data_IF_773128507544
#
_entry.id   IF_773128507544
#
_cell.length_a   1.000
_cell.length_b   1.000
_cell.length_c   1.000
_cell.angle_alpha   90.00
_cell.angle_beta   90.00
_cell.angle_gamma   90.00
#
_symmetry.space_group_name_H-M   'P 1'
#
loop_
_entity.id
_entity.type
_entity.pdbx_description
1 polymer ?
#
# COMPACT_ATOMS: atom_id res chain seq x y z
N UNK A 1 35.20 31.50 54.12
CA UNK A 1 34.06 31.08 53.14
C UNK A 1 34.66 30.55 51.63
N UNK A 2 34.59 29.27 51.26
CA UNK A 2 34.92 28.65 49.92
C UNK A 2 33.38 28.30 49.27
N UNK A 3 33.22 28.99 48.52
CA UNK A 3 32.07 28.56 47.10
C UNK A 3 32.15 28.01 46.69
N UNK A 4 31.74 26.63 46.74
CA UNK A 4 31.36 25.25 45.92
C UNK A 4 30.79 25.72 44.98
N UNK A 5 31.25 25.87 43.10
CA UNK A 5 30.55 25.86 42.11
C UNK A 5 30.09 24.38 41.52
N UNK A 6 29.08 24.18 41.41
CA UNK A 6 28.72 22.82 40.64
C UNK A 6 28.08 23.16 39.80
N UNK A 7 29.31 22.53 38.63
CA UNK A 7 29.25 22.25 37.29
C UNK A 7 28.28 21.58 36.49
N UNK A 8 27.00 22.09 36.58
CA UNK A 8 25.80 21.02 36.06
C UNK A 8 25.79 20.44 34.38
N UNK A 9 26.86 19.13 34.49
CA UNK A 9 26.94 18.79 32.89
C UNK A 9 25.58 18.47 32.61
N UNK A 10 24.80 19.05 31.24
CA UNK A 10 23.99 18.89 30.74
C UNK A 10 24.21 17.82 29.48
N UNK A 11 24.00 16.83 29.85
CA UNK A 11 23.87 15.55 28.47
C UNK A 11 22.99 15.24 27.20
N UNK A 12 23.12 16.13 26.67
CA UNK A 12 22.43 15.93 25.35
C UNK A 12 22.30 14.56 24.84
N UNK A 13 21.40 13.63 25.18
CA UNK A 13 21.14 12.77 24.08
C UNK A 13 20.63 12.93 22.57
N UNK A 14 21.59 13.04 21.82
CA UNK A 14 21.27 13.20 20.53
C UNK A 14 21.23 11.65 20.53
N UNK A 15 19.14 11.57 20.15
CA UNK A 15 18.96 10.26 19.58
C UNK A 15 19.04 10.54 18.11
N UNK A 16 19.99 10.02 17.97
CA UNK A 16 20.38 9.58 16.03
C UNK A 16 19.59 8.01 15.98
N UNK A 17 18.23 8.41 15.67
CA UNK A 17 17.31 7.60 14.49
C UNK A 17 18.50 7.46 13.78
N UNK A 18 18.74 6.14 13.51
CA UNK A 18 19.27 5.45 12.40
C UNK A 18 18.59 4.82 11.49
N UNK A 19 18.41 5.88 10.00
CA UNK A 19 17.63 5.50 8.94
C UNK A 19 18.30 4.10 8.58
N UNK A 20 16.88 3.76 8.58
CA UNK A 20 17.43 2.21 8.27
C UNK A 20 17.04 2.06 6.81
N UNK A 21 18.77 2.42 5.91
CA UNK A 21 18.51 2.27 4.75
C UNK A 21 18.17 1.13 4.07
N UNK A 22 17.30 0.20 3.33
CA UNK A 22 17.02 -0.95 3.51
C UNK A 22 18.02 -1.22 1.52
N UNK A 23 18.62 -2.36 1.78
CA UNK A 23 19.36 -2.97 0.29
C UNK A 23 18.61 -2.50 -0.88
N UNK A 24 18.89 -2.32 -1.74
CA UNK A 24 18.06 -1.93 -3.27
C UNK A 24 18.06 -3.07 -3.56
N UNK A 25 16.96 -4.01 -3.50
CA UNK A 25 16.60 -5.55 -3.60
C UNK A 25 15.94 -5.29 -5.42
N UNK A 26 14.89 -4.57 -5.22
CA UNK A 26 13.18 -3.91 -6.39
C UNK A 26 13.84 -2.66 -6.78
N UNK A 27 14.28 -2.68 -8.56
CA UNK A 27 14.02 -0.75 -8.81
C UNK A 27 12.87 -0.66 -9.54
N UNK A 28 11.66 -1.50 -9.74
CA UNK A 28 10.70 -1.19 -10.42
C UNK A 28 9.70 -2.22 -9.91
N UNK A 29 8.97 -1.35 -9.51
CA UNK A 29 7.64 -2.33 -8.37
C UNK A 29 6.20 -1.70 -9.63
N UNK A 30 5.78 -2.49 -9.50
CA UNK A 30 4.37 -2.59 -10.32
C UNK A 30 2.87 -2.97 -9.20
N UNK A 31 2.32 -1.81 -8.58
CA UNK A 31 1.13 -2.43 -8.16
C UNK A 31 -0.40 -2.36 -8.50
N UNK A 32 -0.97 -3.44 -8.27
CA UNK A 32 -2.12 -3.40 -8.62
C UNK A 32 -3.17 -3.69 -7.21
N UNK A 33 -3.65 -2.06 -7.01
CA UNK A 33 -4.68 -1.98 -6.12
C UNK A 33 -6.08 -1.36 -6.99
N UNK A 34 -6.52 -0.96 -5.38
CA UNK A 34 -7.89 -0.57 -5.62
C UNK A 34 -7.98 1.60 -5.66
N UNK A 35 -8.72 2.05 -4.92
CA UNK A 35 -8.99 3.57 -3.96
C UNK A 35 -7.53 3.50 -3.18
N UNK A 36 -7.62 2.45 -2.45
CA UNK A 36 -6.60 3.15 -1.06
C UNK A 36 -4.95 2.89 -1.99
N UNK A 37 -5.21 2.36 -3.25
CA UNK A 37 -3.12 2.62 -4.29
C UNK A 37 -3.65 3.65 -4.72
N UNK A 38 -4.51 3.79 -6.13
CA UNK A 38 -4.74 4.99 -5.95
C UNK A 38 -5.87 5.39 -6.70
N UNK A 39 -6.42 6.88 -7.07
CA UNK A 39 -7.74 6.97 -7.34
C UNK A 39 -7.93 8.44 -8.27
N UNK A 40 -8.12 8.45 -9.19
CA UNK A 40 -8.32 9.60 -9.93
C UNK A 40 -9.39 10.76 -9.18
N UNK A 41 -9.30 11.92 -9.60
CA UNK A 41 -9.97 12.86 -9.29
C UNK A 41 -11.49 12.18 -9.45
N UNK A 42 -12.17 12.68 -8.77
CA UNK A 42 -13.69 12.32 -9.15
C UNK A 42 -14.69 13.42 -7.80
N UNK A 43 -15.27 14.35 -8.64
CA UNK A 43 -15.84 15.95 -7.62
C UNK A 43 -17.32 15.24 -7.30
N UNK A 44 -17.94 14.28 -7.69
CA UNK A 44 -19.09 13.79 -7.29
C UNK A 44 -19.17 13.25 -5.96
N UNK A 45 -18.02 12.44 -5.73
CA UNK A 45 -17.64 11.74 -4.02
C UNK A 45 -16.82 12.58 -3.48
N UNK A 46 -16.70 14.18 -3.37
CA UNK A 46 -15.66 14.98 -3.36
C UNK A 46 -14.41 14.65 -2.82
N UNK A 47 -13.65 13.49 -4.04
CA UNK A 47 -12.09 13.57 -4.49
C UNK A 47 -11.44 14.20 -5.37
N UNK A 48 -10.55 15.13 -4.74
CA UNK A 48 -9.80 15.85 -5.67
C UNK A 48 -8.35 15.88 -5.95
N UNK A 49 -7.84 14.52 -5.34
CA UNK A 49 -6.58 14.18 -5.26
C UNK A 49 -6.14 12.41 -6.63
N UNK A 50 -4.74 12.83 -7.01
CA UNK A 50 -4.92 11.13 -7.93
C UNK A 50 -3.24 10.68 -7.38
N UNK A 51 -4.05 10.28 -6.35
CA UNK A 51 -3.45 9.06 -5.20
C UNK A 51 -4.32 8.54 -4.63
N UNK A 52 -3.49 7.51 -3.27
CA UNK A 52 -4.56 6.77 -2.24
C UNK A 52 -5.59 7.60 -1.51
N UNK A 53 -6.78 7.43 -1.36
CA UNK A 53 -7.67 7.39 -1.10
C UNK A 53 -7.60 8.31 0.28
N UNK A 54 -8.02 9.21 0.77
CA UNK A 54 -7.93 10.03 2.21
C UNK A 54 -6.57 10.52 2.55
N UNK A 55 -5.49 9.71 1.84
CA UNK A 55 -4.52 10.85 2.08
C UNK A 55 -4.47 12.59 1.62
N UNK A 56 -3.63 12.81 2.83
CA UNK A 56 -3.92 14.72 3.21
C UNK A 56 -3.06 15.16 1.73
N UNK A 57 -2.03 14.41 0.89
CA UNK A 57 -1.56 14.67 -0.10
C UNK A 57 -1.00 13.87 -0.85
N UNK A 58 -0.46 14.07 -2.25
CA UNK A 58 0.20 12.83 -2.62
C UNK A 58 1.69 12.32 -2.22
N UNK A 59 2.23 12.86 -1.55
CA UNK A 59 3.58 12.71 -0.57
C UNK A 59 3.17 11.65 0.86
N UNK A 60 1.69 11.69 0.81
CA UNK A 60 1.88 10.78 2.18
C UNK A 60 0.54 9.74 2.42
N UNK A 61 0.25 9.00 0.61
CA UNK A 61 -0.07 8.13 0.78
C UNK A 61 0.81 6.78 0.78
N UNK A 62 0.86 5.71 0.45
CA UNK A 62 1.26 4.86 0.81
C UNK A 62 2.32 4.28 -0.53
N UNK A 63 1.69 4.67 -1.63
CA UNK A 63 2.55 4.13 -2.96
C UNK A 63 3.89 5.42 -3.10
N UNK A 64 3.98 6.56 -2.36
CA UNK A 64 4.76 7.45 -2.47
C UNK A 64 5.54 7.44 -1.40
N UNK A 65 5.38 6.81 -0.22
CA UNK A 65 6.01 6.71 0.69
C UNK A 65 6.45 5.49 0.98
N UNK A 66 6.19 4.30 0.34
CA UNK A 66 7.16 3.31 0.22
C UNK A 66 7.84 3.17 -0.96
N UNK A 67 8.07 3.79 -2.07
CA UNK A 67 8.86 4.90 -3.24
C UNK A 67 10.18 5.59 -2.06
N UNK A 68 9.74 6.00 -0.86
CA UNK A 68 11.20 6.74 -0.25
C UNK A 68 11.72 5.72 0.66
N UNK A 69 10.87 4.92 1.27
CA UNK A 69 11.85 3.70 1.76
C UNK A 69 12.28 2.73 1.21
N UNK A 70 11.53 2.43 0.18
CA UNK A 70 12.42 1.59 -0.91
C UNK A 70 13.23 1.93 -2.19
N UNK A 71 13.34 3.04 -2.48
CA UNK A 71 13.74 4.28 -3.62
C UNK A 71 14.01 3.24 -4.76
N UNK A 72 12.47 2.42 -5.16
CA UNK A 72 12.52 1.54 -6.02
C UNK A 72 11.69 3.06 -7.05
N UNK A 73 11.45 2.72 -8.20
CA UNK A 73 10.42 3.42 -9.08
C UNK A 73 8.82 2.46 -8.57
N UNK A 74 7.45 2.97 -8.31
CA UNK A 74 7.09 2.11 -8.20
C UNK A 74 5.96 2.73 -9.44
N UNK A 75 5.01 2.11 -9.97
CA UNK A 75 3.93 2.02 -10.30
C UNK A 75 2.74 1.80 -10.30
N UNK A 76 1.49 2.69 -9.30
CA UNK A 76 0.17 2.04 -8.80
C UNK A 76 -1.01 2.00 -10.60
N UNK A 77 -1.55 1.34 -9.99
CA UNK A 77 -2.79 0.97 -11.03
C UNK A 77 -3.78 0.23 -10.54
N UNK A 78 -5.09 1.30 -10.55
CA UNK A 78 -6.85 0.70 -9.99
C UNK A 78 -7.02 -0.16 -11.31
N UNK A 79 -6.83 -1.19 -10.52
CA UNK A 79 -7.79 -2.72 -11.07
C UNK A 79 -9.46 -2.61 -10.25
N UNK A 80 -10.13 -1.80 -9.21
CA UNK A 80 -10.45 -1.98 -8.39
C UNK A 80 -12.49 -2.67 -9.31
N UNK A 81 -11.89 -2.96 -10.35
CA UNK A 81 -13.35 -3.28 -11.75
C UNK A 81 -12.69 -4.80 -11.51
N UNK A 82 -11.86 -5.25 -11.09
CA UNK A 82 -11.61 -6.76 -10.96
C UNK A 82 -11.89 -7.36 -9.90
N UNK A 83 -12.49 -6.30 -8.47
CA UNK A 83 -12.84 -7.22 -7.64
C UNK A 83 -14.21 -7.22 -7.71
N UNK A 84 -14.87 -5.91 -8.74
CA UNK A 84 -16.36 -6.19 -8.61
C UNK A 84 -16.84 -6.91 -9.56
N UNK A 85 -16.33 -7.76 -10.70
CA UNK A 85 -16.00 -8.81 -11.59
C UNK A 85 -15.26 -9.59 -11.54
N UNK A 86 -14.60 -9.98 -10.84
CA UNK A 86 -13.24 -10.77 -10.84
C UNK A 86 -13.06 -12.16 -12.35
N UNK A 87 -13.94 -12.75 -12.23
CA UNK A 87 -14.01 -13.50 -13.70
C UNK A 87 -14.11 -13.16 -14.96
N UNK A 88 -14.68 -12.15 -14.86
CA UNK A 88 -14.75 -11.06 -16.37
C UNK A 88 -14.44 -10.29 -16.48
N UNK A 89 -13.48 -9.66 -15.54
CA UNK A 89 -12.03 -8.59 -15.57
C UNK A 89 -11.31 -8.70 -17.00
N UNK A 90 -11.23 -7.98 -17.96
CA UNK A 90 -10.32 -8.13 -18.75
C UNK A 90 -8.78 -7.92 -18.39
N UNK A 91 -7.97 -9.15 -18.52
CA UNK A 91 -7.31 -8.99 -17.78
C UNK A 91 -5.89 -8.07 -18.66
N UNK A 92 -6.34 -8.21 -20.36
CA UNK A 92 -5.44 -7.24 -21.05
C UNK A 92 -4.77 -6.10 -21.03
N UNK A 93 -5.50 -5.22 -20.06
CA UNK A 93 -5.33 -3.88 -19.93
C UNK A 93 -4.16 -3.78 -18.51
N UNK A 94 -3.43 -4.99 -18.43
CA UNK A 94 -2.36 -4.88 -17.71
C UNK A 94 -0.97 -5.65 -18.70
N UNK A 95 -1.13 -5.64 -19.74
CA UNK A 95 -0.35 -5.83 -20.84
C UNK A 95 1.12 -4.86 -20.76
N UNK A 96 0.34 -3.67 -21.00
CA UNK A 96 1.33 -2.83 -21.21
C UNK A 96 2.05 -2.12 -19.55
N UNK A 97 1.65 -2.52 -18.62
CA UNK A 97 2.37 -2.57 -17.10
C UNK A 97 3.09 -3.38 -16.84
N UNK A 98 2.80 -4.75 -17.28
CA UNK A 98 3.91 -5.58 -17.47
C UNK A 98 5.20 -6.02 -18.42
N UNK A 99 4.54 -5.39 -19.40
CA UNK A 99 5.85 -5.13 -20.64
C UNK A 99 7.00 -4.26 -20.01
N UNK A 100 6.53 -3.40 -18.71
CA UNK A 100 7.83 -2.87 -18.14
C UNK A 100 8.73 -3.67 -17.43
N UNK A 101 8.78 -5.07 -17.64
CA UNK A 101 9.56 -6.46 -16.85
C UNK A 101 9.58 -5.83 -15.01
N UNK A 102 8.43 -5.34 -14.48
CA UNK A 102 8.41 -5.26 -13.18
C UNK A 102 9.39 -6.42 -12.27
N UNK A 103 10.18 -5.85 -11.26
CA UNK A 103 10.89 -6.82 -10.29
C UNK A 103 10.22 -7.37 -9.18
N UNK A 104 9.17 -6.46 -8.92
CA UNK A 104 8.09 -7.03 -8.00
C UNK A 104 6.57 -6.44 -8.66
N UNK A 105 5.89 -7.42 -8.40
CA UNK A 105 4.11 -7.11 -8.58
C UNK A 105 3.68 -7.40 -7.32
N UNK A 106 3.25 -6.59 -6.97
CA UNK A 106 2.41 -5.96 -5.80
C UNK A 106 0.62 -6.59 -5.64
N UNK A 107 0.22 -7.14 -5.38
CA UNK A 107 -1.18 -7.45 -5.21
C UNK A 107 -1.99 -6.67 -4.37
N UNK A 108 -2.38 -5.61 -3.83
CA UNK A 108 -3.07 -5.23 -2.85
C UNK A 108 -4.61 -4.56 -3.23
N UNK A 109 -5.73 -5.81 -3.16
CA UNK A 109 -6.78 -5.72 -3.31
C UNK A 109 -7.77 -6.85 -2.37
N UNK A 110 -8.73 -7.17 -2.28
CA UNK A 110 -9.58 -7.25 -1.71
C UNK A 110 -10.60 -6.66 -0.84
N UNK A 111 -10.79 -5.37 -0.88
CA UNK A 111 -11.59 -4.45 0.17
C UNK A 111 -12.96 -4.42 -0.54
N UNK A 112 -13.07 -4.37 -2.00
CA UNK A 112 -14.68 -4.44 -2.53
C UNK A 112 -14.66 -6.02 -2.76
N UNK A 113 -14.43 -6.71 -2.62
CA UNK A 113 -14.72 -8.20 -2.52
C UNK A 113 -16.29 -8.47 -2.14
N UNK A 114 -17.32 -8.47 -2.59
CA UNK A 114 -18.57 -8.71 -1.89
C UNK A 114 -18.95 -10.31 -1.94
N UNK A 115 -18.64 -10.88 -2.80
CA UNK A 115 -18.69 -12.37 -2.56
C UNK A 115 -17.79 -13.08 -3.30
N UNK A 116 -17.19 -13.28 -2.30
CA UNK A 116 -15.53 -14.26 -2.26
C UNK A 116 -15.85 -15.62 -3.23
N UNK A 117 -16.52 -16.20 -3.15
CA UNK A 117 -16.85 -17.61 -3.92
C UNK A 117 -16.46 -17.67 -5.48
N UNK A 118 -15.67 -16.89 -5.82
CA UNK A 118 -15.38 -16.73 -7.06
C UNK A 118 -13.48 -15.99 -6.99
N UNK A 119 -13.48 -15.55 -5.88
CA UNK A 119 -11.65 -15.26 -5.60
C UNK A 119 -10.70 -15.65 -5.52
N UNK A 120 -10.82 -17.21 -5.53
CA UNK A 120 -9.44 -18.20 -5.67
C UNK A 120 -9.61 -18.30 -7.30
N UNK A 121 -10.17 -18.57 -7.72
CA UNK A 121 -9.93 -18.94 -9.48
C UNK A 121 -9.48 -17.70 -10.26
N UNK A 122 -9.92 -16.61 -9.50
CA UNK A 122 -9.67 -15.60 -10.23
C UNK A 122 -8.51 -14.73 -10.03
N UNK A 123 -7.80 -15.18 -8.32
CA UNK A 123 -6.43 -15.34 -8.30
C UNK A 123 -5.86 -16.15 -9.21
N UNK A 124 -6.02 -17.10 -9.37
CA UNK A 124 -5.38 -18.20 -10.24
C UNK A 124 -4.58 -17.22 -11.59
N UNK A 125 -5.95 -16.77 -12.13
CA UNK A 125 -5.61 -16.34 -13.25
C UNK A 125 -5.40 -15.06 -13.58
N UNK A 126 -5.28 -14.38 -12.64
CA UNK A 126 -4.50 -12.77 -12.12
C UNK A 126 -2.91 -13.39 -12.46
N UNK A 127 -2.44 -14.52 -11.53
CA UNK A 127 -1.40 -14.98 -11.03
C UNK A 127 -0.53 -15.44 -12.55
N UNK A 128 -1.52 -16.12 -13.12
CA UNK A 128 -1.09 -16.62 -14.64
C UNK A 128 -0.82 -15.84 -15.22
N UNK A 129 -1.39 -14.44 -15.52
CA UNK A 129 -1.62 -13.73 -16.44
C UNK A 129 0.03 -13.09 -16.04
N UNK A 130 0.16 -12.67 -14.87
CA UNK A 130 1.64 -11.79 -14.36
C UNK A 130 2.79 -13.07 -14.24
N UNK A 131 2.77 -13.70 -14.14
CA UNK A 131 3.61 -14.89 -14.57
C UNK A 131 3.87 -15.35 -15.88
N UNK A 132 3.11 -15.53 -17.21
CA UNK A 132 3.13 -15.58 -18.59
C UNK A 132 3.82 -14.10 -18.71
N UNK A 133 3.51 -12.73 -18.36
CA UNK A 133 3.75 -11.81 -19.21
C UNK A 133 5.21 -11.08 -18.24
N UNK A 134 5.64 -11.20 -17.18
CA UNK A 134 6.88 -11.10 -16.79
C UNK A 134 7.49 -12.25 -15.66
N UNK A 135 7.69 -13.11 -16.32
CA UNK A 135 8.21 -14.27 -15.33
C UNK A 135 9.25 -14.35 -14.86
N UNK A 136 10.09 -13.82 -14.72
CA UNK A 136 10.88 -12.83 -13.39
C UNK A 136 10.10 -12.56 -12.56
N UNK A 137 9.44 -11.48 -12.06
CA UNK A 137 8.81 -10.67 -11.32
C UNK A 137 8.59 -11.96 -10.10
N UNK A 138 8.96 -11.27 -8.62
CA UNK A 138 8.75 -11.65 -7.52
C UNK A 138 7.11 -11.09 -7.41
N UNK A 139 6.19 -12.08 -6.68
CA UNK A 139 4.96 -11.58 -6.41
C UNK A 139 4.46 -11.24 -4.82
N UNK A 140 3.87 -10.43 -4.52
CA UNK A 140 3.60 -10.46 -3.17
C UNK A 140 1.70 -9.69 -3.13
N UNK A 141 0.96 -10.36 -2.15
CA UNK A 141 -0.23 -10.18 -2.05
C UNK A 141 -0.30 -9.54 -0.22
N UNK A 142 -0.88 -8.35 -0.33
CA UNK A 142 -1.64 -7.85 1.12
C UNK A 142 -2.92 -8.52 1.49
N UNK A 143 -3.05 -9.20 3.00
CA UNK A 143 -4.68 -9.26 3.16
C UNK A 143 -5.26 -7.12 2.99
N UNK A 144 -6.55 -7.72 3.33
CA UNK A 144 -7.43 -6.20 3.31
C UNK A 144 -6.47 -5.53 4.72
N UNK A 145 -7.17 -3.99 4.32
CA UNK A 145 -6.75 -2.95 5.31
C UNK A 145 -8.11 -2.86 6.54
N UNK A 146 -9.33 -2.75 5.97
CA UNK A 146 -10.66 -3.51 6.84
C UNK A 146 -10.36 -4.59 6.95
N UNK A 147 -11.30 -4.92 7.94
CA UNK A 147 -11.45 -6.35 8.86
C UNK A 147 -12.40 -6.64 7.85
N UNK A 148 -11.71 -7.69 6.95
CA UNK A 148 -12.62 -8.56 6.24
C UNK A 148 -12.27 -10.14 6.43
N UNK A 149 -12.33 -11.00 7.43
CA UNK A 149 -11.35 -12.01 7.62
C UNK A 149 -11.97 -13.11 6.81
N UNK A 150 -12.95 -13.50 6.17
CA UNK A 150 -13.21 -14.27 4.91
C UNK A 150 -12.02 -14.08 3.75
N UNK A 151 -12.40 -12.71 3.54
CA UNK A 151 -11.43 -12.33 2.13
C UNK A 151 -9.73 -12.73 2.12
N UNK A 152 -9.16 -11.78 3.21
CA UNK A 152 -7.97 -12.06 3.98
C UNK A 152 -7.88 -13.73 4.23
N UNK A 153 -8.57 -14.66 4.63
CA UNK A 153 -8.04 -15.89 4.54
C UNK A 153 -7.62 -16.59 3.49
N UNK A 154 -8.29 -16.19 2.22
CA UNK A 154 -8.40 -16.67 1.00
C UNK A 154 -7.47 -16.25 0.36
N UNK A 155 -6.91 -14.60 0.95
CA UNK A 155 -5.72 -14.33 -0.16
C UNK A 155 -4.56 -14.61 0.31
N UNK A 156 -4.30 -14.97 1.72
CA UNK A 156 -3.74 -15.47 2.63
C UNK A 156 -3.34 -17.03 2.72
N UNK A 157 -4.29 -18.05 2.50
CA UNK A 157 -4.07 -19.11 1.95
C UNK A 157 -3.36 -19.84 0.28
N UNK A 158 -3.92 -18.86 -0.47
CA UNK A 158 -3.45 -18.72 -1.90
C UNK A 158 -2.45 -18.25 -2.01
N UNK A 159 -1.98 -17.18 -1.26
CA UNK A 159 -0.60 -16.74 -1.58
C UNK A 159 0.81 -17.90 -0.66
N UNK A 160 -0.13 -18.93 0.53
CA UNK A 160 1.30 -19.57 0.70
C UNK A 160 0.95 -20.72 0.06
N UNK A 161 -0.27 -21.72 -0.18
CA UNK A 161 -0.54 -22.79 -1.52
C UNK A 161 0.73 -22.53 -2.65
N UNK A 162 0.98 -21.21 -3.04
CA UNK A 162 1.60 -20.63 -4.20
C UNK A 162 2.98 -20.44 -3.92
N UNK A 163 3.15 -20.23 -2.70
CA UNK A 163 4.58 -19.77 -2.42
C UNK A 163 5.01 -18.16 -2.90
N UNK A 164 4.39 -17.42 -2.54
CA UNK A 164 4.19 -16.11 -2.84
C UNK A 164 4.00 -15.54 -0.64
N UNK A 165 4.63 -13.94 -1.04
CA UNK A 165 4.89 -13.04 -0.04
C UNK A 165 3.53 -12.89 0.32
N UNK A 166 3.21 -13.15 2.02
CA UNK A 166 1.78 -12.41 2.19
C UNK A 166 2.30 -11.39 3.21
N UNK A 167 1.31 -10.27 3.17
CA UNK A 167 1.52 -9.05 3.95
C UNK A 167 0.44 -8.71 4.81
N UNK A 168 0.02 -8.97 6.28
CA UNK A 168 -1.55 -9.06 7.12
C UNK A 168 -1.54 -7.51 7.55
N UNK A 169 -2.41 -6.87 6.26
CA UNK A 169 -2.83 -5.54 7.07
C UNK A 169 -4.16 -5.17 7.84
N UNK A 170 -5.15 -5.86 8.46
CA UNK A 170 -6.00 -5.69 8.54
C UNK A 170 -6.45 -5.48 10.03
N UNK A 171 -4.93 -5.76 10.76
CA UNK A 171 -4.76 -5.22 12.57
C UNK A 171 -4.33 -3.99 12.21
N UNK A 172 -4.19 -2.83 10.96
CA UNK A 172 -4.00 -1.60 11.15
C UNK A 172 -5.15 -0.73 10.92
N UNK A 173 -6.31 -1.11 11.14
CA UNK A 173 -7.90 -0.53 10.58
C UNK A 173 -8.15 -0.19 12.01
N UNK A 174 -7.96 0.88 12.80
CA UNK A 174 -8.17 1.65 13.94
C UNK A 174 -8.35 3.57 13.59
N UNK A 175 -8.84 3.46 14.45
CA UNK A 175 -9.51 5.11 14.43
C UNK A 175 -8.54 5.49 14.31
N UNK A 176 -7.48 5.47 14.99
CA UNK A 176 -5.89 6.05 14.33
C UNK A 176 -5.58 6.16 13.09
N UNK A 177 -5.64 5.48 12.38
CA UNK A 177 -5.23 5.29 11.18
C UNK A 177 -6.46 5.45 9.78
N UNK A 178 -7.60 5.78 10.14
CA UNK A 178 -8.24 6.14 8.92
C UNK A 178 -8.38 7.68 9.20
N UNK A 179 -9.11 8.57 8.05
CA UNK A 179 -9.60 9.69 7.70
C UNK A 179 -10.98 10.26 8.61
N UNK A 180 -11.23 11.14 8.47
CA UNK A 180 -12.47 11.23 9.04
C UNK A 180 -13.05 12.66 8.57
N UNK A 181 -14.60 12.64 8.44
CA UNK A 181 -15.44 13.85 8.35
C UNK A 181 -14.64 15.31 8.59
N UNK A 182 -14.42 15.94 7.72
CA UNK A 182 -13.94 17.05 8.44
C UNK A 182 -12.77 17.53 8.23
N UNK A 183 -11.86 16.05 7.62
CA UNK A 183 -10.26 15.97 7.47
C UNK A 183 -10.13 17.15 6.01
N UNK A 184 -8.52 17.95 6.53
CA UNK A 184 -8.58 18.30 5.05
C UNK A 184 -7.45 17.94 3.91
N UNK A 185 -7.91 17.74 2.86
CA UNK A 185 -7.34 17.14 2.10
C UNK A 185 -6.90 18.16 0.74
N UNK A 186 -5.25 18.13 0.47
CA UNK A 186 -4.76 18.85 -0.80
C UNK A 186 -4.93 18.70 -1.92
N UNK A 187 -5.99 18.94 -2.72
CA UNK A 187 -5.80 18.25 -3.91
C UNK A 187 -5.37 18.66 -5.22
N UNK A 188 -5.13 18.05 -6.41
CA UNK A 188 -4.12 17.93 -7.73
C UNK A 188 -4.81 19.67 -8.05
N UNK A 189 -5.71 20.35 -7.62
CA UNK A 189 -6.11 21.77 -8.22
C UNK A 189 -5.55 22.50 -7.69
N UNK A 190 -4.92 22.27 -6.45
CA UNK A 190 -3.89 22.81 -5.29
C UNK A 190 -4.85 23.98 -4.62
N UNK A 191 -6.18 23.29 -4.45
CA UNK A 191 -6.60 23.75 -3.37
C UNK A 191 -7.35 22.82 -2.35
N UNK A 192 -7.44 23.05 -1.22
CA UNK A 192 -7.61 22.21 0.17
C UNK A 192 -9.17 22.59 0.47
N UNK A 193 -9.54 21.04 0.14
CA UNK A 193 -11.12 20.37 0.47
C UNK A 193 -10.99 19.66 1.68
N UNK A 194 -12.40 19.76 2.15
CA UNK A 194 -12.81 19.00 3.14
C UNK A 194 -13.21 18.13 3.07
N UNK A 195 -13.07 16.99 3.80
CA UNK A 195 -13.93 15.39 3.33
C UNK A 195 -15.12 15.49 3.87
N UNK A 196 -16.21 15.06 3.24
CA UNK A 196 -17.28 14.99 3.65
C UNK A 196 -18.41 14.31 3.15
N UNK A 197 -17.67 12.81 2.23
CA UNK A 197 -18.14 11.84 2.24
C UNK A 197 -17.56 10.91 2.88
N UNK A 198 -18.26 10.04 3.68
CA UNK A 198 -18.06 9.01 4.47
C UNK A 198 -17.43 7.42 4.07
N UNK A 199 -17.63 7.04 2.71
CA UNK A 199 -17.05 6.35 2.22
C UNK A 199 -14.94 6.97 1.57
N UNK A 200 -15.27 8.21 1.71
CA UNK A 200 -13.80 8.80 1.50
C UNK A 200 -13.41 8.57 3.39
N UNK A 201 -13.80 9.01 4.13
CA UNK A 201 -13.29 9.49 5.46
C UNK A 201 -13.36 7.74 5.92
N UNK A 202 -13.34 6.65 5.61
CA UNK A 202 -13.26 5.38 6.16
C UNK A 202 -11.89 4.66 5.34
N UNK A 203 -11.16 5.57 4.31
CA UNK A 203 -10.13 5.25 3.79
C UNK A 203 -8.74 5.74 5.45
N UNK A 204 -7.32 4.65 4.78
CA UNK A 204 -6.50 5.23 5.63
C UNK A 204 -6.27 6.44 5.37
N UNK A 205 -5.93 7.16 6.53
CA UNK A 205 -5.07 8.60 6.44
C UNK A 205 -4.02 8.65 6.66
N UNK A 206 -3.28 9.58 6.72
CA UNK A 206 -2.00 9.59 6.74
C UNK A 206 -0.96 8.53 7.66
N UNK A 207 -1.90 8.54 8.98
CA UNK A 207 -0.89 7.20 9.05
C UNK A 207 -0.90 6.06 8.67
N UNK A 208 -2.35 5.48 8.89
CA UNK A 208 -2.45 4.33 8.21
C UNK A 208 -1.59 3.83 6.81
N UNK A 209 -1.69 4.78 5.88
CA UNK A 209 -1.05 4.95 4.39
C UNK A 209 0.11 4.83 5.38
N UNK A 210 0.91 5.70 6.26
CA UNK A 210 2.47 5.02 6.48
C UNK A 210 2.61 3.85 7.11
N UNK A 211 1.97 3.44 7.74
CA UNK A 211 1.98 2.01 8.24
C UNK A 211 1.83 1.27 7.22
N UNK A 212 0.66 1.07 6.03
CA UNK A 212 0.63 -0.15 5.09
C UNK A 212 1.76 0.22 4.29
N UNK A 213 2.89 1.17 3.89
CA UNK A 213 3.95 1.56 3.05
C UNK A 213 4.87 1.05 4.29
N UNK A 214 5.05 0.80 5.68
CA UNK A 214 6.10 0.62 6.79
C UNK A 214 6.19 -1.48 6.84
N UNK A 215 5.00 -1.74 7.02
CA UNK A 215 4.46 -3.38 6.63
C UNK A 215 4.72 -4.17 5.31
N UNK A 216 4.59 -3.35 4.13
CA UNK A 216 5.47 -3.84 3.21
C UNK A 216 6.85 -3.94 2.90
N UNK A 217 7.28 -2.56 3.02
CA UNK A 217 8.72 -2.19 3.07
C UNK A 217 9.69 -3.27 3.98
N UNK A 218 9.02 -3.89 4.98
CA UNK A 218 9.90 -4.64 6.14
C UNK A 218 9.48 -6.32 5.45
N UNK A 219 8.34 -6.30 5.00
CA UNK A 219 8.45 -8.05 3.88
C UNK A 219 9.58 -8.07 2.70
N UNK A 220 9.49 -6.61 2.19
CA UNK A 220 10.95 -6.47 1.19
C UNK A 220 12.14 -6.79 1.31
N UNK A 221 12.30 -6.85 2.82
CA UNK A 221 13.58 -6.51 3.84
C UNK A 221 13.78 -8.05 4.39
N UNK A 222 12.92 -8.72 4.24
CA UNK A 222 12.88 -9.94 4.87
C UNK A 222 13.30 -11.31 3.50
N UNK A 223 12.78 -10.24 2.72
CA UNK A 223 13.39 -11.08 1.40
C UNK A 223 14.98 -11.00 0.87
N UNK A 224 15.26 -9.73 1.16
CA UNK A 224 17.11 -9.48 0.88
C UNK A 224 17.74 -10.07 2.10
N UNK A 225 16.53 -10.26 3.48
CA UNK A 225 17.70 -10.93 4.16
C UNK A 225 17.68 -12.34 3.65
N UNK A 226 17.24 -13.60 2.83
CA UNK A 226 16.85 -14.92 2.84
C UNK A 226 17.38 -15.06 1.46
N UNK A 227 17.77 -14.00 0.94
CA UNK A 227 18.58 -14.12 -0.56
C UNK A 227 20.28 -14.54 -0.63
N UNK A 228 20.54 -14.23 0.53
CA UNK A 228 22.07 -14.16 1.08
C UNK A 228 22.22 -15.65 1.96
#
# INVERSE_FOLDING_TARGET
MKKFYILFFIILFISCKKEIKLPRSFKNILILGNSITIHVPDASIGWYGNWGMAATSKDKDYVHVLEKLTRASIQPVNISGWENSPLTFDLSILDKHLLNNPDLVLIRLGENIRDPKNLYPSLEALLNKIKTSSPAAKIMITGTFWLNTHVTAILEDFANQNGLMFVPLSHLARNENISFIGDLIKGEDGLIHSVTNQEIADHPGDAGMQKIAEAIALKIEELNLKSF
#
